data_IF_817270536398
#
_entry.id   IF_817270536398
#
_cell.length_a   1.000
_cell.length_b   1.000
_cell.length_c   1.000
_cell.angle_alpha   90.00
_cell.angle_beta   90.00
_cell.angle_gamma   90.00
#
_symmetry.space_group_name_H-M   'P 1'
#
loop_
_entity.id
_entity.type
_entity.pdbx_description
1 polymer ?
#
# COMPACT_ATOMS: atom_id res chain seq x y z
N UNK A 1 -1.64 -36.10 -11.28
CA UNK A 1 -1.20 -34.84 -11.05
C UNK A 1 0.16 -34.77 -11.34
N UNK A 2 0.53 -33.34 -12.07
CA UNK A 2 2.11 -32.99 -12.25
C UNK A 2 2.22 -32.40 -10.41
N UNK A 3 3.70 -32.80 -10.04
CA UNK A 3 3.67 -32.35 -9.23
C UNK A 3 4.54 -30.89 -8.88
N UNK A 4 3.98 -29.91 -7.79
CA UNK A 4 3.95 -28.92 -7.73
C UNK A 4 5.27 -28.68 -7.05
N UNK A 5 6.55 -28.65 -8.40
CA UNK A 5 7.89 -28.39 -7.36
C UNK A 5 8.51 -26.92 -7.89
N UNK A 6 7.65 -26.18 -8.95
CA UNK A 6 8.61 -25.02 -9.55
C UNK A 6 8.23 -23.70 -8.74
N UNK A 7 9.45 -22.85 -8.02
CA UNK A 7 9.32 -21.66 -7.37
C UNK A 7 9.63 -20.36 -8.41
N UNK A 8 8.45 -19.65 -8.52
CA UNK A 8 8.78 -18.60 -9.57
C UNK A 8 8.74 -17.43 -9.19
N UNK A 9 9.82 -16.41 -9.49
CA UNK A 9 10.17 -14.80 -9.22
C UNK A 9 9.87 -14.42 -9.91
N UNK A 10 8.84 -13.17 -9.69
CA UNK A 10 8.63 -11.94 -10.99
C UNK A 10 8.64 -10.87 -10.31
N UNK A 11 9.72 -10.27 -10.95
CA UNK A 11 9.97 -8.51 -10.69
C UNK A 11 9.05 -8.16 -12.16
N UNK A 12 7.96 -6.76 -11.93
CA UNK A 12 7.32 -6.10 -13.20
C UNK A 12 7.91 -4.13 -12.57
N UNK A 13 9.34 -4.53 -13.76
CA UNK A 13 9.62 -2.80 -14.00
C UNK A 13 8.66 -2.21 -14.68
N UNK A 14 8.83 -0.73 -15.23
CA UNK A 14 8.73 -0.13 -16.41
C UNK A 14 8.68 -0.47 -17.52
N UNK A 15 9.82 -1.20 -18.35
CA UNK A 15 10.53 -1.45 -19.35
C UNK A 15 10.23 -3.00 -19.28
N UNK A 16 11.14 -3.98 -18.43
CA UNK A 16 10.83 -5.09 -18.57
C UNK A 16 9.94 -5.87 -17.46
N UNK A 17 9.44 -7.17 -17.53
CA UNK A 17 9.06 -7.73 -16.50
C UNK A 17 9.74 -9.13 -16.76
N UNK A 18 10.82 -9.17 -15.59
CA UNK A 18 11.71 -10.13 -15.20
C UNK A 18 11.19 -11.51 -14.69
N UNK A 19 11.84 -13.15 -15.13
CA UNK A 19 11.42 -13.64 -14.54
C UNK A 19 12.41 -14.82 -14.06
N UNK A 20 12.34 -15.39 -13.29
CA UNK A 20 12.96 -16.23 -12.48
C UNK A 20 12.42 -17.71 -12.19
N UNK A 21 12.70 -18.62 -12.63
CA UNK A 21 12.08 -19.99 -12.18
C UNK A 21 13.02 -21.00 -11.70
N UNK A 22 12.77 -21.23 -10.55
CA UNK A 22 13.56 -22.45 -9.96
C UNK A 22 12.74 -23.93 -9.87
N UNK A 23 13.51 -24.99 -10.29
CA UNK A 23 12.53 -26.39 -10.61
C UNK A 23 14.02 -27.39 -10.37
N UNK A 24 14.23 -28.05 -9.08
CA UNK A 24 14.87 -28.80 -8.65
C UNK A 24 16.38 -28.16 -8.58
N UNK A 25 17.47 -28.06 -9.40
CA UNK A 25 18.35 -27.92 -10.18
C UNK A 25 18.35 -26.85 -11.09
N UNK A 26 17.27 -26.51 -11.89
CA UNK A 26 17.17 -26.11 -12.97
C UNK A 26 16.57 -24.60 -12.54
N UNK A 27 17.30 -23.26 -13.35
CA UNK A 27 17.14 -22.23 -13.00
C UNK A 27 17.01 -21.58 -14.42
N UNK A 28 16.14 -21.08 -14.76
CA UNK A 28 15.60 -20.58 -15.97
C UNK A 28 15.40 -18.80 -15.81
N UNK A 29 15.61 -17.87 -16.55
CA UNK A 29 15.79 -16.70 -16.87
C UNK A 29 14.60 -16.48 -17.88
N UNK A 30 13.50 -15.51 -17.91
CA UNK A 30 12.64 -15.20 -19.01
C UNK A 30 12.91 -13.68 -18.80
N UNK A 31 12.73 -12.93 -19.57
CA UNK A 31 12.10 -11.97 -20.05
C UNK A 31 10.51 -11.12 -21.01
N UNK A 32 9.94 -10.39 -20.76
CA UNK A 32 8.99 -9.71 -21.90
C UNK A 32 8.68 -8.58 -21.62
N UNK A 33 8.42 -7.85 -22.44
CA UNK A 33 7.84 -6.44 -22.67
C UNK A 33 6.80 -6.27 -21.25
N UNK A 34 7.03 -5.43 -20.23
CA UNK A 34 6.16 -4.71 -19.49
C UNK A 34 4.66 -4.41 -20.03
N UNK A 35 3.62 -4.31 -19.78
CA UNK A 35 2.07 -3.91 -20.06
C UNK A 35 1.32 -2.61 -18.84
N UNK A 36 2.08 -1.62 -19.08
CA UNK A 36 2.22 -0.53 -17.56
C UNK A 36 0.90 -0.27 -17.23
N UNK A 37 -0.66 -0.56 -18.26
CA UNK A 37 -1.69 -0.35 -18.04
C UNK A 37 -2.09 -1.37 -17.48
N UNK A 38 -1.89 -2.91 -17.29
CA UNK A 38 -2.22 -3.99 -16.70
C UNK A 38 -0.88 -4.94 -16.59
N UNK A 39 0.05 -4.61 -15.61
CA UNK A 39 0.99 -5.36 -15.28
C UNK A 39 0.93 -7.15 -14.97
N UNK A 40 -0.48 -7.44 -14.64
CA UNK A 40 -0.82 -9.08 -14.71
C UNK A 40 -0.52 -9.24 -16.29
N UNK A 41 -0.93 -8.53 -16.93
CA UNK A 41 -1.11 -9.83 -18.83
C UNK A 41 0.49 -9.80 -19.09
N UNK A 42 1.60 -9.17 -18.20
CA UNK A 42 2.84 -9.10 -18.55
C UNK A 42 3.48 -10.58 -18.02
N UNK A 43 2.83 -10.66 -16.60
CA UNK A 43 3.17 -11.68 -16.02
C UNK A 43 2.50 -12.84 -16.53
N UNK A 44 1.19 -13.04 -16.71
CA UNK A 44 0.87 -14.40 -17.32
C UNK A 44 1.00 -14.75 -18.53
N UNK A 45 1.53 -13.83 -19.56
CA UNK A 45 2.22 -14.06 -20.64
C UNK A 45 3.74 -14.99 -20.39
N UNK A 46 4.41 -14.30 -19.42
CA UNK A 46 5.74 -14.87 -19.18
C UNK A 46 5.38 -16.26 -18.94
N UNK A 47 4.58 -16.62 -17.55
CA UNK A 47 4.66 -17.74 -17.00
C UNK A 47 4.09 -18.71 -18.56
N UNK A 48 2.66 -18.36 -18.87
CA UNK A 48 2.90 -19.29 -20.25
C UNK A 48 4.17 -19.62 -21.15
N UNK A 49 4.48 -18.39 -21.70
CA UNK A 49 5.56 -19.03 -22.57
C UNK A 49 6.75 -19.62 -21.63
N UNK A 50 6.84 -19.50 -20.20
CA UNK A 50 7.73 -20.37 -19.83
C UNK A 50 7.11 -22.07 -19.02
N UNK A 51 5.85 -22.17 -19.71
CA UNK A 51 4.99 -23.34 -19.51
C UNK A 51 4.94 -23.40 -17.95
N UNK A 52 5.06 -23.11 -17.30
CA UNK A 52 5.09 -23.22 -15.98
C UNK A 52 3.84 -23.10 -14.80
N UNK A 53 2.55 -22.68 -15.64
CA UNK A 53 1.77 -22.41 -14.30
C UNK A 53 1.23 -23.51 -14.18
N UNK A 54 1.05 -24.76 -14.58
CA UNK A 54 0.36 -25.38 -13.78
C UNK A 54 1.27 -26.72 -12.86
N UNK A 55 2.80 -26.21 -12.95
CA UNK A 55 3.92 -26.75 -12.23
C UNK A 55 4.56 -26.11 -11.14
N UNK A 56 4.02 -24.49 -10.52
CA UNK A 56 4.30 -23.56 -9.91
C UNK A 56 3.57 -24.04 -8.62
N UNK A 57 5.02 -24.21 -7.70
CA UNK A 57 4.60 -24.48 -6.38
C UNK A 57 4.19 -23.00 -5.44
N UNK A 58 4.48 -22.01 -6.05
CA UNK A 58 4.48 -20.63 -5.34
C UNK A 58 5.08 -19.47 -6.43
N UNK A 59 4.26 -18.44 -6.65
CA UNK A 59 4.48 -17.39 -7.35
C UNK A 59 5.20 -16.36 -6.26
N UNK A 60 6.45 -15.80 -6.03
CA UNK A 60 7.13 -14.09 -5.41
C UNK A 60 6.90 -13.26 -6.53
N UNK A 61 6.05 -12.08 -6.07
CA UNK A 61 6.29 -10.91 -6.92
C UNK A 61 6.37 -9.48 -6.28
N UNK A 62 7.45 -9.54 -6.86
CA UNK A 62 7.85 -7.79 -6.97
C UNK A 62 7.55 -7.01 -8.04
N UNK A 63 7.00 -5.84 -7.18
CA UNK A 63 6.48 -4.53 -8.60
C UNK A 63 6.82 -3.57 -8.22
N UNK A 64 6.43 -2.56 -9.24
CA UNK A 64 6.95 -1.11 -9.23
C UNK A 64 5.43 -0.14 -9.32
N UNK A 65 4.56 -0.88 -9.60
CA UNK A 65 3.21 -0.21 -9.25
C UNK A 65 2.89 1.05 -8.35
N UNK A 66 3.15 0.59 -7.49
CA UNK A 66 2.78 1.34 -5.81
C UNK A 66 3.76 2.27 -6.19
N UNK A 67 4.84 1.98 -6.30
CA UNK A 67 5.87 3.18 -6.60
C UNK A 67 5.59 4.10 -7.68
N UNK A 68 5.76 3.83 -8.75
CA UNK A 68 5.14 4.49 -9.53
C UNK A 68 4.09 5.28 -9.79
N UNK A 69 2.85 4.65 -9.38
CA UNK A 69 2.09 5.90 -9.12
C UNK A 69 1.90 6.70 -7.98
N UNK A 70 2.77 7.03 -7.03
CA UNK A 70 3.20 7.93 -6.54
C UNK A 70 4.28 8.98 -6.87
N UNK A 71 5.21 8.08 -6.95
CA UNK A 71 6.31 9.30 -8.25
C UNK A 71 5.66 10.05 -9.43
N UNK A 72 4.26 9.87 -10.03
CA UNK A 72 3.59 9.93 -11.49
C UNK A 72 2.20 10.74 -10.78
N UNK A 73 2.15 10.51 -9.48
CA UNK A 73 1.09 11.33 -8.89
C UNK A 73 -0.20 10.69 -9.70
N UNK A 74 -0.03 9.52 -9.82
CA UNK A 74 -1.24 8.34 -10.32
C UNK A 74 -1.85 7.34 -9.94
N UNK A 75 -2.29 7.99 -8.74
CA UNK A 75 -3.17 6.92 -7.38
C UNK A 75 -4.11 7.64 -6.93
N UNK A 76 -5.29 7.44 -6.54
CA UNK A 76 -6.94 7.66 -6.73
C UNK A 76 -6.91 8.59 -5.58
N UNK A 77 -7.79 9.28 -5.89
CA UNK A 77 -8.21 11.14 -5.14
C UNK A 77 -8.43 9.99 -3.86
N UNK A 78 -7.56 10.85 -3.04
CA UNK A 78 -7.94 10.07 -1.79
C UNK A 78 -8.26 11.24 -0.76
N UNK A 79 -9.20 11.11 0.69
CA UNK A 79 -8.96 12.06 1.43
C UNK A 79 -8.73 11.59 2.68
N UNK A 80 -8.65 12.44 4.03
CA UNK A 80 -8.11 12.15 5.59
C UNK A 80 -9.45 12.82 6.02
N UNK A 81 -9.64 11.72 7.13
CA UNK A 81 -10.01 12.05 8.22
C UNK A 81 -9.46 11.68 9.30
N UNK A 82 -9.49 12.91 10.17
CA UNK A 82 -8.53 13.10 11.31
C UNK A 82 -8.84 13.74 12.70
N UNK A 83 -8.47 13.62 13.80
CA UNK A 83 -8.88 14.31 15.11
C UNK A 83 -9.21 15.71 14.87
N UNK A 84 -9.92 16.49 15.09
CA UNK A 84 -10.26 17.59 15.58
C UNK A 84 -9.15 18.82 15.80
N UNK A 85 -8.59 19.57 15.25
CA UNK A 85 -7.24 20.54 15.75
C UNK A 85 -5.95 20.31 14.40
N UNK A 86 -6.19 18.34 13.84
CA UNK A 86 -5.28 17.63 13.23
C UNK A 86 -5.00 17.94 12.08
N UNK A 87 -6.17 18.40 10.64
CA UNK A 87 -5.97 18.14 10.11
C UNK A 87 -4.80 18.97 8.67
N UNK A 88 -3.71 19.61 9.67
CA UNK A 88 -2.81 20.31 9.14
C UNK A 88 -1.43 19.53 9.30
N UNK A 89 -1.62 18.47 10.22
CA UNK A 89 -0.39 17.31 10.14
C UNK A 89 0.96 16.89 9.08
N UNK A 90 -0.27 17.29 7.63
CA UNK A 90 0.45 16.58 6.81
C UNK A 90 1.49 18.16 6.10
N UNK A 91 0.33 19.19 6.42
CA UNK A 91 0.99 20.62 5.87
C UNK A 91 2.83 20.90 6.50
N UNK A 92 1.87 20.49 8.17
CA UNK A 92 3.40 20.79 8.39
C UNK A 92 4.84 19.76 9.19
N UNK A 93 4.32 18.68 8.67
CA UNK A 93 5.63 18.11 8.69
C UNK A 93 6.35 17.86 10.06
N UNK A 94 7.21 17.49 9.71
CA UNK A 94 8.64 17.70 10.49
C UNK A 94 8.89 18.89 10.85
N UNK A 95 8.79 19.98 9.95
CA UNK A 95 9.65 21.07 10.01
C UNK A 95 10.84 20.40 8.76
N UNK A 96 11.86 19.43 8.43
CA UNK A 96 12.73 19.34 8.42
C UNK A 96 12.89 20.25 7.02
N UNK A 97 14.40 20.97 6.84
CA UNK A 97 14.91 21.68 5.92
C UNK A 97 16.40 21.00 5.18
N UNK A 98 15.66 20.00 4.07
CA UNK A 98 16.75 20.04 3.11
C UNK A 98 18.33 20.68 2.49
N UNK A 99 17.53 21.68 2.94
CA UNK A 99 18.93 22.74 2.33
C UNK A 99 18.64 23.55 3.49
N UNK A 100 19.37 23.74 5.05
CA UNK A 100 18.91 24.22 6.26
C UNK A 100 19.07 25.80 6.00
N UNK A 101 19.70 26.53 4.74
CA UNK A 101 19.99 27.83 4.73
C UNK A 101 19.31 28.44 3.09
N UNK A 102 18.70 27.80 2.19
CA UNK A 102 17.88 28.03 1.62
C UNK A 102 16.13 28.83 2.06
N UNK A 103 16.23 30.10 2.13
CA UNK A 103 14.86 30.57 2.57
C UNK A 103 13.94 30.78 1.16
N UNK A 104 14.14 30.20 0.00
CA UNK A 104 13.03 30.36 -0.69
C UNK A 104 12.65 28.89 -0.77
N UNK A 105 12.93 28.19 -0.25
CA UNK A 105 12.58 26.70 0.41
C UNK A 105 10.62 26.48 -0.46
N UNK A 106 10.99 25.64 -1.65
CA UNK A 106 9.50 25.08 -1.89
C UNK A 106 8.96 23.78 -1.16
N UNK A 107 7.96 24.08 -0.37
CA UNK A 107 7.15 22.34 -0.01
C UNK A 107 6.67 21.80 -0.89
N UNK A 108 6.75 20.09 -0.97
CA UNK A 108 5.98 19.67 -1.89
C UNK A 108 4.84 19.16 -1.33
N UNK A 109 3.81 19.66 -2.53
CA UNK A 109 2.37 19.21 -2.10
C UNK A 109 2.00 18.08 -1.39
N UNK A 110 1.50 17.94 -0.40
CA UNK A 110 0.67 16.86 0.23
C UNK A 110 -0.11 15.74 -0.48
N UNK A 111 -0.06 14.30 -0.59
CA UNK A 111 -0.96 13.42 -1.58
C UNK A 111 -2.55 13.88 -1.17
N UNK A 112 -2.76 14.54 -0.17
CA UNK A 112 -4.12 15.15 0.30
C UNK A 112 -4.18 16.46 0.34
N UNK A 113 -4.59 16.89 -0.71
CA UNK A 113 -4.48 18.58 -0.19
C UNK A 113 -5.75 18.96 1.04
N UNK A 114 -5.64 20.37 1.10
CA UNK A 114 -6.31 20.47 2.65
C UNK A 114 -7.87 20.58 2.67
N UNK A 115 -8.11 21.15 1.14
CA UNK A 115 -9.63 20.84 1.15
C UNK A 115 -10.46 19.03 0.97
N UNK A 116 -9.20 18.43 0.99
CA UNK A 116 -10.14 16.93 1.18
C UNK A 116 -9.57 16.28 2.69
N UNK A 117 -9.19 17.02 3.45
CA UNK A 117 -9.17 16.93 4.97
C UNK A 117 -9.95 17.45 5.75
N UNK A 118 -10.49 16.77 6.55
CA UNK A 118 -11.78 16.72 7.49
C UNK A 118 -11.29 16.11 8.93
N UNK A 119 -12.72 16.62 9.62
CA UNK A 119 -12.22 16.52 10.85
C UNK A 119 -13.34 15.82 11.75
N UNK A 120 -13.10 14.93 12.60
CA UNK A 120 -14.17 14.73 13.60
C UNK A 120 -14.17 15.06 14.52
N UNK A 121 -14.90 14.95 15.48
CA UNK A 121 -14.90 15.77 17.17
C UNK A 121 -14.59 14.27 17.96
N UNK A 122 -13.39 14.24 18.70
CA UNK A 122 -12.87 13.07 19.48
C UNK A 122 -11.49 13.30 20.00
N UNK A 123 -11.45 12.69 21.59
CA UNK A 123 -9.85 13.08 21.82
C UNK A 123 -9.68 11.65 23.21
N UNK A 124 -8.99 11.39 22.72
CA UNK A 124 -7.71 9.98 23.43
C UNK A 124 -6.91 11.00 24.08
N UNK A 125 -6.52 9.97 25.13
CA UNK A 125 -5.09 10.39 26.15
C UNK A 125 -4.23 9.62 25.71
N UNK A 126 -2.78 9.58 25.98
CA UNK A 126 -2.06 9.03 25.53
C UNK A 126 -2.14 7.47 26.21
N UNK A 127 -2.74 7.11 26.81
CA UNK A 127 -3.22 6.08 27.49
C UNK A 127 -4.32 5.39 26.61
N UNK A 128 -4.91 6.01 25.92
CA UNK A 128 -6.46 5.83 24.98
C UNK A 128 -7.26 5.85 26.22
N UNK A 129 -7.26 6.42 27.23
CA UNK A 129 -8.76 7.03 27.69
C UNK A 129 -9.33 8.16 26.55
N UNK A 130 -10.98 7.96 27.36
CA UNK A 130 -11.72 9.15 26.57
C UNK A 130 -11.82 10.18 27.27
N UNK A 131 -11.09 11.26 26.23
CA UNK A 131 -11.24 12.66 27.15
C UNK A 131 -12.33 13.52 26.56
N UNK A 132 -12.58 13.23 25.27
CA UNK A 132 -14.02 13.54 24.59
C UNK A 132 -14.41 12.41 23.45
N UNK A 133 -15.98 11.93 23.89
CA UNK A 133 -16.68 11.19 23.15
C UNK A 133 -16.73 11.54 21.77
N UNK A 134 -16.73 10.40 20.71
CA UNK A 134 -16.76 10.51 19.55
C UNK A 134 -18.18 10.77 19.09
N UNK A 135 -18.16 12.17 18.78
CA UNK A 135 -19.55 12.90 18.30
C UNK A 135 -19.89 12.11 16.78
N UNK A 136 -20.63 11.49 16.73
CA UNK A 136 -21.82 10.77 16.06
C UNK A 136 -22.04 11.82 14.72
N UNK A 137 -22.41 12.76 15.07
CA UNK A 137 -23.17 13.67 13.84
C UNK A 137 -21.90 14.20 13.39
N UNK A 138 -20.22 14.52 13.86
CA UNK A 138 -19.47 14.87 13.04
C UNK A 138 -18.44 13.90 11.99
N UNK A 139 -19.10 12.47 12.81
CA UNK A 139 -18.87 11.41 11.97
C UNK A 139 -19.09 11.20 10.23
N UNK A 140 -20.70 11.57 10.53
CA UNK A 140 -21.67 11.61 9.25
C UNK A 140 -21.55 12.62 8.68
N UNK A 141 -21.13 14.14 9.25
CA UNK A 141 -20.67 15.22 8.11
C UNK A 141 -19.62 15.03 7.39
N UNK A 142 -18.56 14.18 8.06
CA UNK A 142 -17.38 14.06 7.66
C UNK A 142 -17.19 12.92 6.60
N UNK A 143 -17.97 11.73 6.87
CA UNK A 143 -17.87 10.76 5.81
C UNK A 143 -18.66 11.26 4.62
N UNK A 144 -19.57 11.99 5.06
CA UNK A 144 -20.81 13.30 3.94
C UNK A 144 -19.73 13.85 2.48
N UNK A 145 -19.09 14.76 3.38
CA UNK A 145 -17.78 15.65 3.12
C UNK A 145 -17.04 14.50 2.07
N UNK A 146 -16.42 13.57 2.39
CA UNK A 146 -15.91 12.55 1.50
C UNK A 146 -16.60 12.18 0.41
N UNK A 147 -17.76 11.67 0.63
CA UNK A 147 -18.87 11.48 -0.68
C UNK A 147 -18.69 12.39 -1.61
N UNK A 148 -19.14 13.43 -1.02
CA UNK A 148 -19.67 14.72 -1.38
C UNK A 148 -18.17 15.71 -2.64
N UNK A 149 -16.72 15.15 -2.06
CA UNK A 149 -16.00 15.68 -2.77
C UNK A 149 -15.43 14.89 -3.98
N UNK A 150 -15.95 13.61 -3.70
CA UNK A 150 -15.25 12.64 -5.05
C UNK A 150 -14.21 11.70 -4.53
N UNK A 151 -14.05 11.91 -3.25
CA UNK A 151 -12.69 10.73 -3.20
C UNK A 151 -13.35 9.04 -3.34
N UNK A 152 -12.70 8.32 -3.68
CA UNK A 152 -12.98 6.97 -4.02
C UNK A 152 -12.16 5.89 -2.40
N UNK A 153 -11.22 6.83 -1.84
CA UNK A 153 -10.42 6.13 -0.85
C UNK A 153 -10.60 7.11 0.21
N UNK A 154 -10.50 6.72 1.25
CA UNK A 154 -10.35 7.91 2.54
C UNK A 154 -9.24 6.89 3.59
N UNK A 155 -8.54 7.93 4.25
CA UNK A 155 -6.97 7.66 5.44
C UNK A 155 -8.12 7.95 6.55
N UNK A 156 -8.06 7.39 7.25
CA UNK A 156 -8.89 7.44 8.87
C UNK A 156 -7.66 7.24 9.97
N UNK A 157 -7.22 8.60 10.50
CA UNK A 157 -5.79 8.45 11.49
C UNK A 157 -6.48 9.44 12.17
N UNK A 158 -6.91 8.81 13.63
CA UNK A 158 -7.00 9.61 14.79
C UNK A 158 -6.08 9.51 15.49
N UNK A 159 -6.02 10.56 16.57
CA UNK A 159 -4.69 10.26 17.15
C UNK A 159 -5.16 9.26 18.74
N UNK A 160 -3.46 8.50 18.79
CA UNK A 160 -3.91 7.54 20.09
C UNK A 160 -4.41 6.24 19.24
N UNK A 161 -4.95 6.30 17.84
CA UNK A 161 -5.75 5.37 18.20
C UNK A 161 -4.82 3.66 17.92
N UNK A 162 -3.85 4.02 17.89
CA UNK A 162 -2.40 2.72 17.85
C UNK A 162 -2.87 2.53 19.73
N UNK A 163 -3.18 3.49 20.49
CA UNK A 163 -3.69 2.66 21.88
C UNK A 163 -4.99 2.17 22.51
N UNK A 164 -5.42 2.90 21.79
CA UNK A 164 -7.16 2.57 21.78
C UNK A 164 -8.26 2.99 20.43
N UNK A 165 -8.36 2.04 19.33
CA UNK A 165 -8.89 1.82 17.92
C UNK A 165 -10.23 1.99 17.89
N UNK A 166 -11.22 2.12 19.05
CA UNK A 166 -12.39 2.34 19.25
C UNK A 166 -13.31 3.17 18.27
N UNK A 167 -12.97 4.72 18.45
CA UNK A 167 -13.31 5.81 17.58
C UNK A 167 -13.27 5.56 16.11
N UNK A 168 -11.39 5.19 15.89
CA UNK A 168 -11.19 4.91 14.60
C UNK A 168 -12.34 3.68 13.81
N UNK A 169 -12.52 2.72 14.68
CA UNK A 169 -12.97 1.65 13.62
C UNK A 169 -14.34 2.42 13.40
N UNK A 170 -15.02 2.85 14.50
CA UNK A 170 -16.22 3.44 14.15
C UNK A 170 -16.34 4.30 13.31
N UNK A 171 -15.52 5.40 12.62
CA UNK A 171 -15.47 6.49 11.60
C UNK A 171 -14.78 5.37 10.40
N UNK A 172 -14.15 4.30 10.67
CA UNK A 172 -13.92 3.36 9.34
C UNK A 172 -14.93 2.98 8.86
N UNK A 173 -15.51 1.93 9.95
CA UNK A 173 -17.18 1.52 9.37
C UNK A 173 -17.94 2.70 9.27
N UNK A 174 -18.23 3.55 9.26
CA UNK A 174 -19.08 4.59 9.11
C UNK A 174 -18.41 4.99 7.12
N UNK A 175 -17.50 4.90 7.18
CA UNK A 175 -16.92 5.20 5.73
C UNK A 175 -16.66 4.12 4.68
N UNK A 176 -16.99 2.74 5.29
CA UNK A 176 -16.88 1.45 4.36
C UNK A 176 -18.51 1.69 4.05
N UNK A 177 -19.15 1.79 4.63
CA UNK A 177 -20.69 1.23 4.45
C UNK A 177 -21.13 2.47 3.80
N UNK A 178 -20.03 4.10 3.55
CA UNK A 178 -20.84 4.69 2.99
C UNK A 178 -20.17 4.27 1.04
N UNK A 179 -19.56 2.95 1.32
CA UNK A 179 -18.77 2.89 0.05
C UNK A 179 -17.01 3.41 -0.36
N UNK A 180 -16.50 3.69 0.67
CA UNK A 180 -15.01 4.16 -0.13
C UNK A 180 -14.29 2.84 0.80
N UNK A 181 -13.02 2.67 -0.45
CA UNK A 181 -11.78 2.58 0.29
C UNK A 181 -11.39 2.71 1.48
N UNK A 182 -11.08 2.20 2.72
CA UNK A 182 -10.91 2.62 3.75
C UNK A 182 -9.71 2.28 3.94
N UNK A 183 -8.81 2.93 4.37
CA UNK A 183 -7.63 2.97 5.28
C UNK A 183 -7.74 3.28 6.70
N UNK A 184 -7.22 2.66 7.55
CA UNK A 184 -7.24 2.77 8.90
C UNK A 184 -5.69 2.55 9.60
N UNK A 185 -5.42 3.81 10.58
CA UNK A 185 -4.42 3.40 10.45
C UNK A 185 -3.97 2.78 12.21
N UNK A 186 -4.75 2.11 12.24
CA UNK A 186 -4.57 0.81 13.55
C UNK A 186 -4.39 -0.33 12.67
N UNK A 187 -5.27 -0.13 11.27
CA UNK A 187 -4.80 -1.27 10.48
C UNK A 187 -3.43 -1.42 10.02
N UNK A 188 -3.08 0.08 9.29
CA UNK A 188 -1.93 0.13 8.45
C UNK A 188 -0.63 -0.17 9.30
N UNK A 189 -0.71 1.18 10.70
CA UNK A 189 0.61 0.86 10.96
C UNK A 189 0.25 1.89 12.59
N UNK A 190 0.05 0.96 13.65
CA UNK A 190 -0.20 1.39 14.61
C UNK A 190 0.91 1.56 15.63
N UNK A 191 1.66 2.51 15.31
CA UNK A 191 2.20 3.07 16.06
C UNK A 191 2.26 4.19 16.73
N UNK A 192 3.13 4.68 17.53
CA UNK A 192 3.28 6.30 17.81
C UNK A 192 4.38 7.03 17.18
N UNK A 193 3.59 8.29 16.74
CA UNK A 193 4.30 9.74 15.94
C UNK A 193 3.16 9.99 14.83
N UNK A 194 2.49 11.10 14.80
CA UNK A 194 0.87 11.55 13.88
C UNK A 194 1.14 11.81 12.71
N UNK A 195 2.80 12.45 12.93
CA UNK A 195 3.40 12.40 10.89
C UNK A 195 3.45 11.31 10.11
N UNK A 196 4.30 10.50 10.77
CA UNK A 196 4.64 9.55 9.85
C UNK A 196 3.50 8.48 10.04
N UNK A 197 2.77 7.90 10.67
CA UNK A 197 1.55 7.13 11.34
C UNK A 197 0.88 7.96 9.76
N UNK A 198 0.14 9.29 9.82
CA UNK A 198 -0.63 10.08 8.84
C UNK A 198 0.08 9.78 7.68
N UNK A 199 0.92 9.91 7.37
CA UNK A 199 1.47 10.11 6.11
C UNK A 199 1.73 8.81 5.19
N UNK A 200 1.68 7.62 5.98
CA UNK A 200 1.93 6.03 5.49
C UNK A 200 0.41 5.58 5.37
N UNK A 201 -0.58 6.58 6.29
CA UNK A 201 -1.86 5.88 5.66
C UNK A 201 -2.77 6.69 4.78
N UNK A 202 -2.26 7.79 4.38
CA UNK A 202 -2.61 8.51 3.25
C UNK A 202 -2.03 8.18 2.22
N UNK A 203 -0.80 7.72 1.98
CA UNK A 203 0.20 6.72 1.14
C UNK A 203 -0.79 5.41 0.93
N UNK A 204 -1.33 4.63 1.81
CA UNK A 204 -2.23 3.39 1.56
C UNK A 204 -3.23 3.55 1.00
N UNK A 205 -4.04 4.79 1.71
CA UNK A 205 -5.65 5.14 0.97
C UNK A 205 -4.93 5.30 -0.47
N UNK A 206 -4.06 6.53 -0.45
CA UNK A 206 -3.79 6.95 -2.20
C UNK A 206 -3.24 5.72 -3.41
N UNK A 207 -2.76 5.13 -2.94
CA UNK A 207 -2.66 3.56 -3.78
C UNK A 207 -3.62 2.00 -3.58
N UNK A 208 -3.92 2.32 -2.67
CA UNK A 208 -4.92 0.77 -1.94
C UNK A 208 -5.49 0.64 -3.38
N UNK A 209 -6.50 1.12 -3.84
CA UNK A 209 -7.43 0.65 -4.37
C UNK A 209 -6.75 -0.11 -5.97
N UNK A 210 -5.62 0.58 -6.23
CA UNK A 210 -5.03 0.63 -7.65
C UNK A 210 -4.38 -0.87 -7.28
N UNK A 211 -3.49 -1.05 -6.05
CA UNK A 211 -3.44 -2.69 -6.21
C UNK A 211 -3.93 -3.22 -5.33
N UNK A 212 -4.89 -3.36 -4.81
CA UNK A 212 -6.12 -4.24 -4.52
C UNK A 212 -6.73 -4.43 -5.76
N UNK A 213 -7.43 -4.01 -6.82
CA UNK A 213 -7.56 -4.32 -7.92
C UNK A 213 -6.30 -4.84 -9.14
N UNK A 214 -5.50 -4.56 -9.46
CA UNK A 214 -3.96 -4.98 -9.84
C UNK A 214 -3.80 -6.82 -9.28
N UNK A 215 -3.80 -6.79 -7.81
CA UNK A 215 -3.82 -8.01 -7.60
C UNK A 215 -4.79 -8.94 -7.62
N UNK A 216 -5.55 -8.73 -7.40
CA UNK A 216 -7.20 -9.47 -7.18
C UNK A 216 -7.19 -9.90 -9.24
N UNK A 217 -6.78 -9.25 -10.20
CA UNK A 217 -6.63 -9.81 -11.46
C UNK A 217 -5.74 -10.43 -11.38
N UNK A 218 -4.92 -10.51 -10.90
CA UNK A 218 -3.14 -11.46 -11.07
C UNK A 218 -3.79 -12.68 -10.50
N UNK A 219 -4.92 -12.56 -9.17
CA UNK A 219 -5.51 -13.96 -8.27
C UNK A 219 -5.48 -14.34 -9.06
N UNK A 220 -6.76 -13.77 -10.11
CA UNK A 220 -8.09 -14.79 -10.90
C UNK A 220 -7.02 -15.24 -12.14
N UNK A 221 -6.18 -14.56 -12.17
CA UNK A 221 -5.54 -15.30 -13.88
C UNK A 221 -4.24 -16.69 -13.23
N UNK A 222 -4.20 -17.25 -12.13
CA UNK A 222 -3.21 -17.85 -11.60
C UNK A 222 -4.07 -18.99 -11.08
N UNK A 223 -3.65 -20.40 -11.15
CA UNK A 223 -4.32 -21.71 -10.63
C UNK A 223 -5.08 -21.23 -9.34
N UNK A 224 -5.71 -21.79 -8.83
CA UNK A 224 -6.56 -22.35 -7.77
C UNK A 224 -6.02 -22.91 -6.80
N UNK A 225 -5.90 -21.98 -5.95
CA UNK A 225 -4.84 -22.20 -4.58
C UNK A 225 -3.03 -22.53 -4.91
N UNK A 226 -2.96 -21.40 -5.90
CA UNK A 226 -1.60 -21.10 -5.93
C UNK A 226 -1.41 -20.14 -4.92
N UNK A 227 -0.11 -20.58 -3.99
CA UNK A 227 0.49 -18.95 -3.46
C UNK A 227 0.82 -17.93 -4.12
N UNK A 228 0.11 -16.67 -3.82
CA UNK A 228 1.02 -15.72 -4.38
C UNK A 228 1.37 -14.93 -3.19
N UNK A 229 2.94 -14.36 -3.33
CA UNK A 229 3.85 -13.81 -2.30
C UNK A 229 3.74 -12.49 -2.98
N UNK A 230 3.39 -11.57 -1.96
CA UNK A 230 3.86 -9.96 -2.55
C UNK A 230 5.48 -9.53 -2.11
N UNK A 231 6.21 -9.07 -2.56
CA UNK A 231 7.59 -8.42 -1.80
C UNK A 231 7.03 -7.36 -1.57
N UNK A 232 8.05 -7.19 0.00
CA UNK A 232 8.23 -6.10 0.93
C UNK A 232 9.26 -4.85 0.12
N UNK A 233 8.99 -3.84 1.11
CA UNK A 233 10.15 -2.93 1.12
C UNK A 233 11.59 -3.52 2.14
N UNK A 234 10.93 -4.66 3.20
CA UNK A 234 11.99 -4.71 4.09
C UNK A 234 12.88 -5.66 3.68
N UNK A 235 12.67 -6.88 2.08
CA UNK A 235 13.15 -7.73 1.64
C UNK A 235 12.28 -8.74 2.03
N UNK A 236 11.09 -8.67 2.56
CA UNK A 236 10.55 -10.04 3.02
C UNK A 236 9.47 -9.79 1.98
N UNK A 237 8.23 -11.19 2.26
CA UNK A 237 6.94 -10.90 1.55
C UNK A 237 5.87 -11.32 2.39
N UNK A 238 4.52 -11.14 1.82
CA UNK A 238 3.37 -10.96 2.36
C UNK A 238 2.31 -11.76 1.37
N UNK A 239 1.57 -12.29 1.92
CA UNK A 239 0.22 -12.97 0.77
C UNK A 239 -0.29 -11.69 0.19
N UNK A 240 -1.06 -11.76 -1.06
CA UNK A 240 -1.81 -10.73 -1.85
C UNK A 240 -3.02 -10.38 -0.77
N UNK A 241 -3.86 -11.04 -0.34
CA UNK A 241 -4.50 -10.48 0.64
C UNK A 241 -4.27 -9.51 1.27
N UNK A 242 -2.85 -9.36 1.92
CA UNK A 242 -2.50 -8.45 3.13
C UNK A 242 -1.65 -7.67 2.39
N UNK A 243 -0.72 -7.80 1.34
CA UNK A 243 -1.14 -6.63 0.41
C UNK A 243 -1.75 -5.20 -1.15
N UNK A 244 -2.91 -6.40 -0.94
CA UNK A 244 -4.18 -5.76 -0.96
C UNK A 244 -4.51 -4.47 0.09
N UNK A 245 -4.56 -4.93 1.24
CA UNK A 245 -4.79 -3.65 2.30
C UNK A 245 -3.94 -2.96 2.66
N UNK A 246 -2.54 -3.71 2.67
CA UNK A 246 -1.71 -2.81 3.25
C UNK A 246 -0.31 -2.52 2.35
N UNK A 247 -0.80 -1.41 0.97
CA UNK A 247 -0.18 -1.86 -0.06
C UNK A 247 0.97 -0.71 -0.31
N UNK A 248 1.04 0.41 0.90
CA UNK A 248 2.20 1.11 1.40
C UNK A 248 3.50 0.52 1.59
N UNK A 249 3.57 -1.00 1.89
CA UNK A 249 4.49 -1.67 2.22
C UNK A 249 5.34 -2.31 0.86
N UNK A 250 4.46 -2.00 -0.15
CA UNK A 250 4.84 -2.83 -1.11
C UNK A 250 5.85 -2.02 -2.30
N UNK A 251 5.76 -0.25 -1.76
CA UNK A 251 7.03 0.62 -2.02
C UNK A 251 8.13 0.44 -2.21
N UNK A 252 9.02 0.25 -2.94
CA UNK A 252 9.91 -0.02 -3.17
C UNK A 252 11.08 -1.22 -3.25
N UNK A 253 9.53 -2.29 -3.35
CA UNK A 253 9.79 -3.81 -3.21
C UNK A 253 10.92 -3.96 -4.17
N UNK A 254 10.80 -4.01 -5.50
CA UNK A 254 11.74 -4.30 -6.46
C UNK A 254 13.24 -4.21 -5.83
N UNK A 255 13.96 -3.17 -5.99
CA UNK A 255 15.16 -2.74 -5.16
C UNK A 255 15.42 -3.50 -3.78
N UNK A 256 14.64 -3.94 -2.87
CA UNK A 256 14.50 -4.89 -1.83
C UNK A 256 14.80 -6.50 -2.07
N UNK A 257 14.13 -6.47 -3.29
CA UNK A 257 14.51 -8.06 -3.76
C UNK A 257 16.06 -8.04 -4.00
N UNK A 258 16.86 -7.41 -5.03
CA UNK A 258 17.91 -7.18 -5.31
C UNK A 258 18.70 -7.40 -3.90
N UNK A 259 18.52 -6.50 -3.34
CA UNK A 259 19.35 -6.52 -2.10
C UNK A 259 19.04 -7.91 -1.60
N UNK A 260 18.06 -8.46 -1.11
CA UNK A 260 18.03 -9.65 -0.78
C UNK A 260 18.85 -10.69 -1.14
N UNK A 261 18.57 -10.88 -2.53
CA UNK A 261 19.11 -11.63 -3.74
C UNK A 261 21.06 -11.65 -3.66
N UNK A 262 20.98 -10.29 -3.90
CA UNK A 262 22.52 -10.14 -3.60
C UNK A 262 23.34 -10.63 -2.21
N UNK A 263 22.65 -10.36 -1.14
CA UNK A 263 22.78 -10.78 0.06
C UNK A 263 22.95 -12.12 0.45
N UNK A 264 22.11 -13.11 -0.33
CA UNK A 264 21.94 -14.78 -0.63
C UNK A 264 22.95 -15.33 -0.64
N UNK A 265 23.71 -14.42 -2.56
CA UNK A 265 24.59 -14.61 -2.87
C UNK A 265 26.04 -14.59 -2.57
N UNK A 266 25.95 -13.53 -1.89
CA UNK A 266 26.97 -13.25 -1.19
C UNK A 266 27.66 -13.96 0.37
N UNK A 267 26.79 -14.42 0.39
CA UNK A 267 26.92 -15.08 2.19
C UNK A 267 26.98 -16.91 1.65
N UNK A 268 26.67 -16.90 0.53
CA UNK A 268 26.98 -18.41 0.17
C UNK A 268 28.42 -19.26 -0.45
N UNK A 269 29.45 -17.94 -0.21
CA UNK A 269 31.01 -18.02 -0.21
C UNK A 269 31.53 -18.19 0.73
#
# INVERSE_FOLDING_TARGET
>A
MTERSALVGVDTGGTFTDFVVIDGDDIRVHKVLSTPDSPDRAIVQGLRELGVLDRMHALVHGSTVATNAVLERKGVRAGLITTSGFRDVLEIGRQTRPKLYDLRVTREEPLVPRDRRVEVIERLDERGGVMTPLDAESVTRAVQAMVDSGVRSVAVCLLFSFANPAHEEAVAAAARAAGLHVSASFEVLPEFREYERTSTVVLNAYVGPLMDRYLARLEEALPDGLPLRIMQSNGGSISAATARREAARTLLSGPAAGGGGAGFVGGAG
#
